data_IF_229962889191
#
_entry.id   IF_229962889191
#
_cell.length_a   1.000
_cell.length_b   1.000
_cell.length_c   1.000
_cell.angle_alpha   90.00
_cell.angle_beta   90.00
_cell.angle_gamma   90.00
#
_symmetry.space_group_name_H-M   'P 1'
#
loop_
_entity.id
_entity.type
_entity.pdbx_description
1 polymer ?
#
# COMPACT_ATOMS: atom_id res chain seq x y z
N UNK A 1 -4.10 14.86 23.08
CA UNK A 1 -4.14 16.57 23.57
C UNK A 1 -3.96 17.30 24.67
N UNK A 2 -4.66 16.46 25.44
CA UNK A 2 -5.14 17.64 27.36
C UNK A 2 -4.39 17.38 28.04
N UNK A 3 -3.53 15.89 27.81
CA UNK A 3 -2.18 15.87 28.45
C UNK A 3 -1.13 17.03 28.86
N UNK A 4 -0.74 17.23 27.49
CA UNK A 4 0.45 17.86 26.84
C UNK A 4 0.01 19.31 27.48
N UNK A 5 -1.42 19.70 27.20
CA UNK A 5 -1.91 21.07 27.84
C UNK A 5 -1.65 21.17 29.46
N UNK A 6 -1.54 20.29 29.68
CA UNK A 6 -2.06 20.45 31.64
C UNK A 6 -0.88 20.21 31.99
N UNK A 7 0.18 19.17 31.54
CA UNK A 7 1.52 19.17 31.49
C UNK A 7 2.10 20.57 32.02
N UNK A 8 1.99 21.34 30.53
CA UNK A 8 2.58 22.63 29.86
C UNK A 8 1.97 23.76 30.86
N UNK A 9 0.94 23.46 31.34
CA UNK A 9 0.54 24.42 32.94
C UNK A 9 0.37 24.24 34.14
N UNK A 10 0.74 22.83 34.28
CA UNK A 10 1.66 22.63 35.45
C UNK A 10 2.98 23.66 35.59
N UNK A 11 3.96 23.40 34.47
CA UNK A 11 5.60 23.40 34.70
C UNK A 11 5.42 24.45 34.09
N UNK A 12 4.32 25.61 33.27
CA UNK A 12 4.95 26.56 33.05
C UNK A 12 5.98 26.76 31.65
N UNK A 13 7.06 27.81 31.81
CA UNK A 13 7.63 28.39 30.83
C UNK A 13 8.47 26.93 30.51
N UNK A 14 9.25 26.07 31.58
CA UNK A 14 10.55 25.30 31.06
C UNK A 14 9.12 24.01 31.60
N UNK A 15 9.28 22.84 30.49
CA UNK A 15 8.74 21.61 30.95
C UNK A 15 9.61 21.00 30.77
N UNK A 16 9.22 20.17 32.30
CA UNK A 16 9.97 19.14 32.55
C UNK A 16 9.66 17.73 32.55
N UNK A 17 10.43 16.86 31.90
CA UNK A 17 10.24 15.11 31.85
C UNK A 17 8.55 14.76 31.03
N UNK A 18 8.91 14.84 29.98
CA UNK A 18 7.96 14.19 28.98
C UNK A 18 7.80 13.26 28.22
N UNK A 19 8.65 12.01 28.43
CA UNK A 19 8.78 10.86 28.14
C UNK A 19 7.43 10.17 28.34
N UNK A 20 7.07 9.82 29.95
CA UNK A 20 6.31 9.13 30.22
C UNK A 20 4.81 9.49 29.42
N UNK A 21 4.96 11.06 28.52
CA UNK A 21 3.20 11.20 27.90
C UNK A 21 3.57 10.83 26.83
N UNK A 22 4.98 10.74 25.64
CA UNK A 22 4.90 10.15 24.96
C UNK A 22 5.08 8.22 24.48
N UNK A 23 5.20 7.90 25.69
CA UNK A 23 5.05 6.79 25.45
C UNK A 23 3.43 6.18 26.14
N UNK A 24 3.07 7.24 26.93
CA UNK A 24 1.42 6.82 26.93
C UNK A 24 0.66 6.97 25.71
N UNK A 25 1.41 7.59 24.65
CA UNK A 25 0.60 7.92 23.48
C UNK A 25 1.10 7.21 22.38
N UNK A 26 2.32 6.42 22.58
CA UNK A 26 3.08 5.87 21.41
C UNK A 26 3.56 3.96 21.47
N UNK A 27 3.33 3.91 22.91
CA UNK A 27 4.20 2.46 22.98
C UNK A 27 2.36 1.64 24.23
N UNK A 28 2.90 0.82 24.03
CA UNK A 28 2.14 -0.36 24.50
C UNK A 28 0.43 -0.30 24.14
N UNK A 29 -0.65 -0.26 24.67
CA UNK A 29 -2.12 -0.43 23.89
C UNK A 29 -2.56 0.66 23.33
N UNK A 30 -2.14 1.77 23.65
CA UNK A 30 -2.37 3.22 23.25
C UNK A 30 -1.61 3.46 22.22
N UNK A 31 -0.57 3.22 21.61
CA UNK A 31 0.54 3.06 20.34
C UNK A 31 -0.15 1.85 19.51
N UNK A 32 -0.47 0.59 20.01
CA UNK A 32 -0.82 0.22 19.37
C UNK A 32 -2.66 0.40 18.49
N UNK A 33 -3.35 1.38 18.70
CA UNK A 33 -4.46 1.92 18.96
C UNK A 33 -4.45 2.92 17.64
N UNK A 34 -3.30 3.91 18.42
CA UNK A 34 -3.15 5.02 17.87
C UNK A 34 -2.03 4.16 16.00
N UNK A 35 -1.39 3.91 16.07
CA UNK A 35 -0.75 2.85 15.03
C UNK A 35 -2.23 2.29 13.97
N UNK A 36 -3.07 1.37 14.78
CA UNK A 36 -4.15 0.77 13.68
C UNK A 36 -4.79 2.01 12.91
N UNK A 37 -5.33 2.71 13.81
CA UNK A 37 -5.96 4.01 12.96
C UNK A 37 -5.48 4.91 12.30
N UNK A 38 -4.29 4.95 12.65
CA UNK A 38 -3.95 5.59 11.22
C UNK A 38 -3.33 4.77 9.47
N UNK A 39 -3.34 3.56 10.25
CA UNK A 39 -3.04 2.55 9.15
C UNK A 39 -4.47 2.70 8.32
N UNK A 40 -5.52 2.39 8.76
CA UNK A 40 -6.53 2.05 8.27
C UNK A 40 -7.04 3.80 7.56
N UNK A 41 -6.91 4.73 8.25
CA UNK A 41 -6.75 6.18 7.64
C UNK A 41 -6.32 5.86 6.44
N UNK A 42 -4.76 6.04 6.51
CA UNK A 42 -3.98 6.37 5.39
C UNK A 42 -3.83 5.56 4.05
N UNK A 43 -4.21 3.83 4.72
CA UNK A 43 -4.03 3.00 3.35
C UNK A 43 -5.23 3.07 2.55
N UNK A 44 -6.30 3.64 3.44
CA UNK A 44 -7.86 4.26 2.68
C UNK A 44 -7.75 5.89 1.54
N UNK A 45 -6.94 6.40 2.12
CA UNK A 45 -6.68 8.08 1.44
C UNK A 45 -7.12 8.27 -0.10
N UNK A 46 -5.59 7.22 -0.81
CA UNK A 46 -6.00 7.57 -2.24
C UNK A 46 -7.62 7.12 -2.75
N UNK A 47 -8.16 5.64 -2.33
CA UNK A 47 -9.63 5.65 -2.77
C UNK A 47 -9.77 6.18 -1.89
N UNK A 48 -10.45 7.11 -1.34
CA UNK A 48 -11.19 7.94 -0.58
C UNK A 48 -11.10 8.93 -1.43
N UNK A 49 -10.13 9.71 -2.00
CA UNK A 49 -10.03 11.20 -2.88
C UNK A 49 -10.41 10.81 -4.45
N UNK A 50 -9.99 9.63 -4.78
CA UNK A 50 -10.59 9.49 -5.82
C UNK A 50 -12.47 9.15 -5.63
N UNK A 51 -13.10 8.33 -4.63
CA UNK A 51 -13.95 8.50 -4.76
C UNK A 51 -14.86 9.63 -4.32
N UNK A 52 -14.30 10.40 -3.86
CA UNK A 52 -14.72 11.67 -3.76
C UNK A 52 -14.73 12.45 -5.04
N UNK A 53 -13.82 12.87 -5.77
CA UNK A 53 -13.70 13.05 -7.15
C UNK A 53 -14.52 12.54 -7.80
N UNK A 54 -14.18 11.54 -8.28
CA UNK A 54 -15.52 9.89 -9.42
C UNK A 54 -17.14 10.98 -8.99
N UNK A 55 -17.41 11.16 -7.32
CA UNK A 55 -18.98 11.14 -6.90
C UNK A 55 -19.28 12.74 -7.21
N UNK A 56 -18.17 14.14 -6.72
CA UNK A 56 -18.28 15.54 -7.63
C UNK A 56 -18.91 15.54 -8.89
N UNK A 57 -18.07 14.63 -9.45
CA UNK A 57 -17.93 14.82 -10.80
C UNK A 57 -19.57 14.74 -11.53
N UNK A 58 -20.23 13.57 -10.96
CA UNK A 58 -22.06 13.38 -10.80
C UNK A 58 -22.82 13.76 -10.48
N UNK A 59 -22.44 14.37 -9.10
CA UNK A 59 -23.68 14.85 -7.86
C UNK A 59 -23.19 16.32 -7.98
N UNK A 60 -23.87 17.07 -8.44
CA UNK A 60 -23.49 18.92 -8.37
C UNK A 60 -24.08 19.23 -7.66
N UNK A 61 -24.86 18.74 -6.51
CA UNK A 61 -25.68 19.25 -5.33
C UNK A 61 -23.94 18.70 -4.51
N UNK A 62 -24.05 17.56 -4.58
CA UNK A 62 -22.46 17.09 -3.64
C UNK A 62 -21.06 18.36 -4.03
N UNK A 63 -21.31 18.57 -4.82
CA UNK A 63 -19.82 19.57 -5.37
C UNK A 63 -20.35 21.23 -4.66
N UNK A 64 -21.57 22.01 -4.42
CA UNK A 64 -22.08 22.62 -3.94
C UNK A 64 -21.79 22.80 -3.00
N UNK A 65 -22.17 21.37 -1.86
CA UNK A 65 -22.18 21.68 -0.74
C UNK A 65 -20.74 21.59 0.33
N UNK A 66 -20.09 20.65 -0.74
CA UNK A 66 -18.13 20.42 -0.58
C UNK A 66 -17.36 22.13 -0.71
N UNK A 67 -18.19 23.15 -1.63
CA UNK A 67 -17.57 24.69 -2.10
C UNK A 67 -18.01 25.30 -1.18
N UNK A 68 -19.62 25.18 -0.63
CA UNK A 68 -19.60 25.81 0.74
C UNK A 68 -19.32 25.38 2.05
N UNK A 69 -18.53 24.05 2.20
CA UNK A 69 -18.30 24.01 3.66
C UNK A 69 -16.47 23.75 3.24
N UNK A 70 -16.12 24.21 2.33
CA UNK A 70 -14.86 24.69 2.28
C UNK A 70 -14.77 26.06 2.28
N UNK A 71 -15.58 26.86 1.68
CA UNK A 71 -15.89 27.97 2.08
C UNK A 71 -15.29 28.46 3.67
N UNK A 72 -15.52 27.59 4.71
CA UNK A 72 -15.49 28.12 6.00
C UNK A 72 -14.09 28.52 6.85
N UNK A 73 -13.94 29.65 7.23
CA UNK A 73 -12.89 29.99 7.56
C UNK A 73 -11.75 29.03 8.44
N UNK A 74 -12.28 28.03 9.09
CA UNK A 74 -11.72 26.72 9.80
C UNK A 74 -11.20 25.97 8.91
N UNK A 75 -11.46 25.82 7.46
CA UNK A 75 -10.45 24.99 6.67
C UNK A 75 -9.64 25.76 6.31
N UNK A 76 -9.04 27.07 6.55
CA UNK A 76 -7.89 27.44 6.39
C UNK A 76 -7.43 27.49 4.72
N UNK A 77 -8.82 27.89 3.81
CA UNK A 77 -8.24 27.92 2.42
C UNK A 77 -7.82 26.37 2.07
N UNK A 78 -7.93 25.32 2.64
CA UNK A 78 -7.61 24.10 2.40
C UNK A 78 -8.60 23.24 1.94
N UNK A 79 -8.93 22.34 0.74
CA UNK A 79 -10.27 21.78 0.56
C UNK A 79 -9.94 20.10 1.13
N UNK A 80 -10.91 19.83 1.03
CA UNK A 80 -10.99 18.29 1.92
C UNK A 80 -10.02 17.41 1.42
N UNK A 81 -9.55 17.13 0.43
CA UNK A 81 -8.42 16.41 -0.51
C UNK A 81 -6.93 16.85 0.18
N UNK A 82 -6.63 18.42 0.43
CA UNK A 82 -5.52 19.16 1.13
C UNK A 82 -5.22 18.53 2.41
N UNK A 83 -6.89 18.46 3.29
CA UNK A 83 -6.47 17.75 4.40
C UNK A 83 -6.53 16.22 4.53
N UNK A 84 -6.56 15.25 3.85
CA UNK A 84 -6.33 13.73 3.94
C UNK A 84 -4.70 13.72 4.15
N UNK A 85 -3.84 14.16 3.20
CA UNK A 85 -2.54 13.78 3.17
C UNK A 85 -2.12 14.30 4.62
N UNK A 86 -2.55 14.79 5.35
CA UNK A 86 -1.67 15.60 6.60
C UNK A 86 -1.79 14.55 7.75
N UNK A 87 -2.18 13.77 7.36
CA UNK A 87 -2.29 12.58 8.61
C UNK A 87 -0.66 11.95 8.57
N UNK A 88 -0.74 11.58 7.13
CA UNK A 88 0.84 10.83 7.32
C UNK A 88 1.73 11.46 7.22
N UNK A 89 1.64 12.95 6.60
CA UNK A 89 2.65 14.12 6.72
C UNK A 89 2.97 14.46 8.53
N UNK A 90 1.52 13.75 9.05
CA UNK A 90 1.91 13.83 10.51
C UNK A 90 3.01 13.08 11.06
N UNK A 91 2.74 12.11 10.83
CA UNK A 91 3.22 10.61 11.22
C UNK A 91 4.69 10.71 10.85
N UNK A 92 5.41 11.03 9.60
CA UNK A 92 6.81 11.75 9.45
C UNK A 92 7.06 12.73 9.97
N UNK A 93 7.02 13.48 11.12
CA UNK A 93 7.16 14.41 11.67
C UNK A 93 7.38 14.08 12.76
N UNK A 94 6.81 13.24 13.41
CA UNK A 94 7.16 12.32 15.04
C UNK A 94 8.24 12.13 14.84
N UNK A 95 9.02 11.32 14.28
CA UNK A 95 10.27 10.79 14.65
C UNK A 95 11.44 11.52 14.53
N UNK A 96 11.25 12.71 13.87
CA UNK A 96 11.67 14.32 13.40
C UNK A 96 11.87 15.00 14.29
N UNK A 97 10.88 15.27 15.69
CA UNK A 97 11.00 16.08 16.56
C UNK A 97 11.18 15.34 17.80
N UNK A 98 10.92 14.08 17.30
CA UNK A 98 11.37 12.96 19.55
C UNK A 98 12.80 13.02 19.07
N UNK A 99 13.68 12.84 18.00
CA UNK A 99 14.86 12.64 17.97
C UNK A 99 15.89 13.98 18.01
N UNK A 100 15.27 14.99 17.74
CA UNK A 100 15.82 16.71 18.32
C UNK A 100 15.37 16.86 19.81
N UNK A 101 14.22 16.16 20.27
CA UNK A 101 14.15 16.65 21.33
C UNK A 101 15.56 15.32 22.53
N UNK A 102 14.89 14.06 22.14
CA UNK A 102 15.74 13.52 22.73
C UNK A 102 17.57 14.20 22.80
N UNK A 103 18.20 14.50 21.86
CA UNK A 103 19.50 14.82 21.51
C UNK A 103 19.56 16.00 21.86
N UNK A 104 18.71 17.17 22.53
CA UNK A 104 18.53 18.12 23.36
C UNK A 104 18.45 17.78 25.37
N UNK A 105 17.63 16.12 25.50
CA UNK A 105 18.08 16.48 27.11
C UNK A 105 19.40 15.35 27.41
N UNK A 106 20.22 16.02 27.30
CA UNK A 106 21.40 15.73 27.80
C UNK A 106 21.88 15.23 29.30
N UNK A 107 21.24 15.99 30.06
CA UNK A 107 21.23 16.00 31.48
C UNK A 107 20.22 15.05 32.49
N UNK A 108 19.58 14.42 31.61
CA UNK A 108 18.75 13.25 32.22
C UNK A 108 18.34 12.28 31.56
N UNK A 109 19.51 11.53 31.36
CA UNK A 109 19.68 10.19 31.05
C UNK A 109 18.41 9.09 30.65
N UNK A 110 17.95 9.59 32.17
CA UNK A 110 16.14 8.33 32.22
C UNK A 110 15.42 9.21 31.53
N UNK A 111 15.22 10.04 31.35
CA UNK A 111 14.20 10.77 30.46
C UNK A 111 14.61 10.49 28.59
N UNK A 112 16.18 10.81 28.64
CA UNK A 112 16.50 10.85 27.85
C UNK A 112 15.78 9.21 26.67
N UNK A 113 16.39 7.72 27.60
CA UNK A 113 16.12 6.83 27.45
C UNK A 113 14.23 6.67 26.93
N UNK A 114 13.35 7.21 27.59
CA UNK A 114 12.18 7.22 27.48
C UNK A 114 11.44 7.91 25.96
N UNK A 115 12.58 8.88 25.91
CA UNK A 115 12.08 9.86 24.71
C UNK A 115 13.01 9.06 23.67
N UNK A 116 14.10 8.11 23.51
CA UNK A 116 14.35 7.46 22.08
C UNK A 116 13.24 6.15 22.55
N UNK A 117 12.90 5.53 23.46
CA UNK A 117 11.97 4.57 23.35
C UNK A 117 11.05 4.77 22.64
N UNK A 118 10.27 6.34 22.79
CA UNK A 118 8.95 6.72 22.26
C UNK A 118 9.24 7.26 20.70
N UNK A 119 10.56 7.58 20.25
CA UNK A 119 11.14 7.60 19.06
C UNK A 119 10.88 6.53 18.23
N UNK A 120 11.33 4.91 18.87
CA UNK A 120 11.70 4.04 17.92
C UNK A 120 9.89 3.80 17.95
N UNK A 121 8.88 3.75 18.70
CA UNK A 121 7.94 3.12 18.90
C UNK A 121 7.39 4.08 17.44
N UNK A 122 7.35 5.32 17.43
CA UNK A 122 7.13 6.46 16.11
C UNK A 122 7.52 5.62 14.58
N UNK A 123 8.64 5.08 15.02
CA UNK A 123 9.32 4.89 13.89
C UNK A 123 8.90 3.51 13.04
N UNK A 124 8.91 2.73 13.63
CA UNK A 124 7.68 0.93 13.71
C UNK A 124 6.24 1.58 13.41
N UNK A 125 6.15 2.64 14.08
CA UNK A 125 4.14 3.28 13.56
C UNK A 125 4.22 3.57 12.14
N UNK A 126 5.05 4.24 11.47
CA UNK A 126 5.49 4.80 10.29
C UNK A 126 5.62 3.93 9.57
N UNK A 127 6.55 2.80 9.62
CA UNK A 127 6.59 1.63 8.59
C UNK A 127 5.69 0.71 8.64
N UNK A 128 4.72 0.71 9.56
CA UNK A 128 3.82 -0.36 9.42
C UNK A 128 2.96 0.94 8.86
N UNK A 129 2.63 1.87 8.96
CA UNK A 129 1.22 2.46 8.59
C UNK A 129 1.77 2.15 6.91
N UNK A 130 3.09 2.66 6.09
CA UNK A 130 3.53 2.28 4.88
C UNK A 130 3.07 0.84 4.32
N UNK A 131 3.19 0.48 5.13
CA UNK A 131 3.45 -1.00 4.82
C UNK A 131 1.76 -1.08 4.50
N UNK A 132 0.82 -1.10 5.21
CA UNK A 132 -0.57 -0.94 5.22
C UNK A 132 -0.87 -0.25 3.88
N UNK A 133 -0.04 1.17 3.67
CA UNK A 133 -0.94 1.95 2.52
C UNK A 133 -0.69 0.59 1.32
N UNK A 134 0.99 0.57 1.35
CA UNK A 134 0.92 -1.10 0.06
C UNK A 134 0.68 -1.76 -0.05
N UNK A 135 -0.12 -2.09 0.74
CA UNK A 135 -0.64 -3.72 1.42
C UNK A 135 -2.29 -3.58 0.25
N UNK A 136 -3.02 -2.49 0.84
CA UNK A 136 -4.01 -1.77 0.49
C UNK A 136 -4.12 -1.57 -1.17
N UNK A 137 -3.35 -0.52 -1.82
CA UNK A 137 -2.70 -0.57 -3.00
C UNK A 137 -2.37 -1.72 -3.70
N UNK A 138 -1.50 -2.39 -3.56
CA UNK A 138 -1.34 -3.80 -4.06
C UNK A 138 -2.45 -4.37 -4.63
N UNK A 139 -3.53 -4.72 -3.07
CA UNK A 139 -5.04 -5.88 -3.15
C UNK A 139 -5.98 -4.99 -4.46
N UNK A 140 -6.00 -3.45 -4.29
CA UNK A 140 -6.73 -3.32 -5.24
C UNK A 140 -6.34 -3.40 -6.75
N UNK A 141 -4.92 -3.16 -7.15
CA UNK A 141 -4.20 -3.71 -8.28
C UNK A 141 -4.41 -5.03 -8.83
N UNK A 142 -4.66 -5.89 -7.84
CA UNK A 142 -4.60 -7.28 -7.72
C UNK A 142 -6.38 -7.63 -8.07
N UNK A 143 -7.21 -6.64 -7.51
CA UNK A 143 -8.88 -7.06 -7.78
C UNK A 143 -9.15 -6.31 -9.45
N UNK A 144 -8.15 -5.25 -9.89
CA UNK A 144 -7.94 -4.52 -11.22
C UNK A 144 -7.70 -5.98 -12.22
N UNK A 145 -6.44 -6.74 -12.03
CA UNK A 145 -5.98 -7.25 -12.83
C UNK A 145 -7.03 -8.87 -12.82
N UNK A 146 -7.44 -9.10 -11.70
CA UNK A 146 -8.51 -10.22 -11.60
C UNK A 146 -9.89 -9.39 -12.50
N UNK A 147 -10.47 -8.96 -12.39
CA UNK A 147 -11.73 -8.04 -13.56
C UNK A 147 -10.86 -8.02 -14.96
N UNK A 148 -9.57 -7.78 -15.31
CA UNK A 148 -9.13 -7.67 -16.16
C UNK A 148 -9.37 -9.18 -17.11
N UNK A 149 -8.81 -10.09 -16.22
CA UNK A 149 -8.62 -11.33 -16.52
C UNK A 149 -9.36 -12.58 -16.90
N UNK A 150 -9.30 -12.84 -18.26
CA UNK A 150 -10.09 -13.93 -18.84
C UNK A 150 -9.88 -15.32 -18.56
N UNK A 151 -10.20 -15.48 -17.72
CA UNK A 151 -10.18 -17.31 -17.33
C UNK A 151 -10.77 -18.52 -17.79
N UNK A 152 -11.19 -18.07 -19.63
CA UNK A 152 -12.08 -19.36 -20.25
C UNK A 152 -10.84 -19.61 -21.10
N UNK A 153 -9.56 -19.19 -21.27
CA UNK A 153 -8.89 -20.23 -21.74
C UNK A 153 -8.18 -21.35 -20.84
N UNK A 154 -7.91 -20.62 -19.73
CA UNK A 154 -7.25 -21.29 -18.53
C UNK A 154 -8.64 -22.34 -17.91
N UNK A 155 -10.03 -22.51 -18.30
CA UNK A 155 -10.94 -23.12 -17.74
C UNK A 155 -11.29 -24.47 -19.00
N UNK A 156 -10.89 -23.91 -19.98
CA UNK A 156 -11.54 -24.95 -21.76
C UNK A 156 -9.96 -25.45 -21.45
N UNK A 157 -8.88 -25.53 -20.80
CA UNK A 157 -7.42 -26.19 -20.67
C UNK A 157 -7.48 -27.65 -20.53
N UNK A 158 -7.14 -28.91 -21.02
CA UNK A 158 -6.92 -29.59 -20.61
C UNK A 158 -5.74 -29.98 -20.17
N UNK A 159 -4.81 -29.37 -20.04
CA UNK A 159 -3.54 -29.38 -19.69
C UNK A 159 -3.11 -29.51 -18.31
N UNK A 160 -2.44 -30.25 -17.55
CA UNK A 160 -2.11 -30.63 -16.34
C UNK A 160 -1.23 -29.51 -15.56
N UNK A 161 -0.92 -28.90 -16.13
CA UNK A 161 -0.09 -27.92 -15.44
C UNK A 161 -1.00 -26.47 -15.21
N UNK A 162 -2.02 -26.31 -15.96
CA UNK A 162 -3.05 -25.55 -15.96
C UNK A 162 -4.09 -25.75 -14.69
N UNK A 163 -4.18 -27.32 -14.61
CA UNK A 163 -5.59 -27.36 -13.51
C UNK A 163 -5.53 -27.09 -12.52
N UNK A 164 -4.56 -27.23 -11.65
CA UNK A 164 -4.30 -26.68 -10.45
C UNK A 164 -3.93 -25.16 -10.45
N UNK A 165 -4.47 -24.14 -11.54
CA UNK A 165 -4.53 -22.99 -11.71
C UNK A 165 -5.95 -22.21 -11.72
N UNK A 166 -6.98 -23.51 -12.27
CA UNK A 166 -8.17 -22.95 -12.72
C UNK A 166 -8.97 -21.84 -11.27
N UNK A 167 -8.51 -22.53 -9.83
CA UNK A 167 -9.32 -21.82 -8.86
C UNK A 167 -8.31 -20.26 -8.72
N UNK A 168 -7.55 -20.02 -9.50
CA UNK A 168 -6.62 -18.58 -9.01
C UNK A 168 -7.21 -17.93 -8.79
N UNK A 169 -7.30 -16.92 -7.64
CA UNK A 169 -7.65 -15.96 -6.71
C UNK A 169 -6.60 -15.10 -6.64
N UNK A 170 -6.78 -13.98 -7.85
CA UNK A 170 -5.89 -12.92 -7.12
C UNK A 170 -5.97 -11.80 -6.10
N UNK A 171 -7.08 -11.78 -5.88
CA UNK A 171 -7.46 -10.80 -4.67
C UNK A 171 -6.59 -11.46 -3.27
N UNK A 172 -6.91 -12.74 -2.88
CA UNK A 172 -6.45 -13.20 -2.19
C UNK A 172 -4.85 -13.65 -2.14
N UNK A 173 -3.97 -12.83 -2.74
CA UNK A 173 -2.79 -13.25 -2.89
C UNK A 173 -2.11 -12.04 -2.06
N UNK A 174 -1.06 -11.94 -2.23
CA UNK A 174 0.32 -10.67 -1.77
C UNK A 174 1.27 -10.84 -3.23
N UNK A 175 0.55 -9.37 -3.71
CA UNK A 175 1.48 -8.96 -4.69
C UNK A 175 3.07 -8.24 -4.16
N UNK A 176 4.34 -8.90 -4.48
CA UNK A 176 5.51 -8.00 -4.37
C UNK A 176 5.92 -7.25 -5.08
N UNK A 177 5.54 -7.29 -6.72
CA UNK A 177 5.95 -6.59 -7.39
C UNK A 177 5.10 -7.15 -8.93
N UNK A 178 5.23 -6.08 -9.61
CA UNK A 178 4.44 -5.65 -11.03
C UNK A 178 4.86 -5.08 -12.25
N UNK A 179 4.77 -5.17 -13.27
CA UNK A 179 5.38 -4.98 -14.47
C UNK A 179 5.48 -5.64 -16.06
N UNK A 180 5.82 -4.85 -16.49
CA UNK A 180 5.75 -5.17 -18.34
C UNK A 180 6.59 -5.97 -18.62
N UNK A 181 6.74 -7.22 -19.29
CA UNK A 181 8.29 -7.65 -19.75
C UNK A 181 7.65 -8.27 -21.24
N UNK A 182 8.81 -8.65 -21.98
CA UNK A 182 9.01 -9.23 -23.70
C UNK A 182 8.82 -10.72 -23.02
N UNK A 183 8.92 -11.74 -23.17
CA UNK A 183 9.04 -12.85 -23.32
C UNK A 183 8.61 -13.24 -24.87
N UNK A 184 10.85 -13.93 -25.02
CA UNK A 184 11.23 -14.12 -26.44
C UNK A 184 11.20 -15.45 -26.29
N UNK A 185 10.28 -16.33 -27.19
CA UNK A 185 10.11 -17.98 -27.44
C UNK A 185 10.84 -17.84 -28.77
N UNK A 186 12.08 -18.54 -28.60
CA UNK A 186 13.29 -19.19 -29.59
C UNK A 186 13.70 -18.22 -30.23
N UNK A 187 14.00 -17.45 -31.40
CA UNK A 187 14.72 -16.52 -32.48
C UNK A 187 13.86 -15.66 -32.60
N UNK A 188 12.52 -15.62 -33.27
CA UNK A 188 11.84 -14.65 -33.59
C UNK A 188 10.11 -14.45 -33.06
N UNK A 189 9.78 -15.47 -32.16
CA UNK A 189 8.69 -14.94 -31.03
C UNK A 189 9.06 -13.91 -29.98
N UNK A 190 8.44 -13.24 -30.15
CA UNK A 190 8.00 -12.15 -29.01
C UNK A 190 6.69 -12.15 -28.51
N UNK A 191 6.58 -12.16 -27.17
CA UNK A 191 5.15 -11.85 -26.81
C UNK A 191 5.00 -10.72 -25.55
N UNK A 192 4.44 -9.97 -25.60
CA UNK A 192 4.58 -8.67 -24.63
C UNK A 192 3.34 -9.83 -23.64
N UNK A 193 3.87 -9.26 -22.19
CA UNK A 193 3.14 -9.91 -21.12
C UNK A 193 3.34 -8.69 -19.70
N UNK A 194 2.49 -8.82 -19.02
CA UNK A 194 2.34 -8.22 -17.92
C UNK A 194 2.61 -9.21 -16.42
N UNK A 195 3.77 -8.95 -15.42
CA UNK A 195 4.34 -10.26 -14.30
C UNK A 195 3.87 -9.50 -13.44
N UNK A 196 3.39 -10.54 -12.67
CA UNK A 196 2.74 -10.54 -11.56
C UNK A 196 3.44 -11.27 -10.69
N UNK A 197 4.32 -10.25 -9.67
CA UNK A 197 5.39 -11.59 -9.10
C UNK A 197 4.83 -11.49 -7.50
N UNK A 198 4.00 -13.02 -7.23
CA UNK A 198 3.33 -13.06 -6.05
C UNK A 198 4.27 -13.74 -5.03
N UNK A 199 4.04 -13.21 -3.73
CA UNK A 199 4.59 -14.59 -2.49
C UNK A 199 4.60 -15.66 -2.67
N UNK A 200 3.84 -16.96 -3.27
CA UNK A 200 3.87 -18.15 -3.62
C UNK A 200 4.12 -18.24 -5.23
N UNK A 201 3.75 -17.59 -6.42
CA UNK A 201 4.21 -17.96 -7.23
C UNK A 201 4.38 -16.53 -8.47
N UNK A 202 4.67 -16.87 -9.56
CA UNK A 202 4.56 -15.50 -10.65
C UNK A 202 3.61 -16.09 -11.76
N UNK A 203 2.59 -14.62 -11.91
CA UNK A 203 2.25 -14.81 -12.54
C UNK A 203 2.32 -14.03 -13.86
N UNK A 204 2.65 -14.77 -15.21
CA UNK A 204 2.35 -14.12 -16.61
C UNK A 204 1.02 -14.10 -17.69
N UNK A 205 0.72 -12.28 -17.09
CA UNK A 205 -0.73 -12.52 -18.40
C UNK A 205 -0.16 -11.80 -19.50
N UNK A 206 -0.39 -12.64 -20.72
CA UNK A 206 -0.29 -11.69 -21.78
C UNK A 206 -1.54 -11.05 -22.28
N UNK A 207 -1.25 -9.93 -22.45
CA UNK A 207 -1.81 -8.05 -22.89
C UNK A 207 -2.39 -8.77 -24.59
N UNK A 208 -3.70 -8.96 -24.28
CA UNK A 208 -4.75 -9.15 -25.46
C UNK A 208 -4.83 -7.78 -25.95
N UNK A 209 -5.38 -6.84 -25.39
CA UNK A 209 -6.52 -5.53 -25.20
C UNK A 209 -6.04 -4.92 -24.46
N UNK A 210 -6.49 -3.43 -24.24
CA UNK A 210 -5.97 -2.82 -23.17
C UNK A 210 -6.62 -2.62 -21.88
N UNK A 211 -7.52 -3.76 -21.69
CA UNK A 211 -8.63 -4.01 -20.77
C UNK A 211 -8.69 -5.36 -20.53
N UNK A 212 -7.93 -6.59 -21.55
CA UNK A 212 -8.16 -7.89 -21.10
C UNK A 212 -6.55 -8.51 -21.49
N UNK A 213 -6.83 -9.63 -20.21
CA UNK A 213 -5.25 -10.18 -19.76
C UNK A 213 -5.92 -11.58 -20.12
N UNK A 214 -5.06 -12.33 -20.33
CA UNK A 214 -5.41 -13.79 -20.78
C UNK A 214 -4.07 -14.92 -20.29
N UNK A 215 -4.27 -15.92 -19.64
CA UNK A 215 -3.33 -17.04 -19.36
C UNK A 215 -3.13 -17.52 -20.42
N UNK A 216 -1.83 -18.07 -20.71
CA UNK A 216 -1.98 -18.70 -22.03
C UNK A 216 -0.49 -19.80 -22.19
N UNK A 217 -0.63 -21.01 -21.97
CA UNK A 217 0.51 -21.85 -21.94
C UNK A 217 1.20 -21.64 -23.27
N UNK A 218 2.83 -21.17 -23.54
CA UNK A 218 3.50 -21.18 -24.72
C UNK A 218 4.08 -22.14 -25.00
N UNK A 219 4.04 -22.89 -26.24
CA UNK A 219 5.39 -24.21 -26.74
C UNK A 219 6.19 -23.62 -26.84
N UNK A 220 7.29 -24.08 -27.54
CA UNK A 220 8.36 -23.97 -27.82
C UNK A 220 9.02 -25.15 -28.70
N UNK A 221 9.24 -25.39 -30.21
CA UNK A 221 9.36 -26.29 -30.40
C UNK A 221 11.31 -26.53 -30.67
N UNK A 222 11.79 -27.28 -30.06
CA UNK A 222 13.37 -27.08 -30.32
C UNK A 222 13.60 -28.70 -31.26
N UNK A 223 14.08 -27.98 -32.78
CA UNK A 223 14.42 -29.29 -33.63
C UNK A 223 16.02 -29.08 -33.45
N UNK A 224 16.31 -30.45 -32.93
CA UNK A 224 17.71 -31.05 -32.58
C UNK A 224 17.84 -32.43 -33.42
N UNK A 225 18.50 -32.62 -35.32
CA UNK A 225 18.49 -33.30 -35.56
C UNK A 225 17.53 -34.51 -36.11
N UNK A 226 17.24 -35.19 -35.05
CA UNK A 226 16.09 -36.14 -35.37
C UNK A 226 15.00 -36.45 -34.58
N UNK A 227 14.86 -36.03 -33.01
CA UNK A 227 14.03 -35.94 -32.60
C UNK A 227 13.39 -34.16 -32.29
N UNK A 228 11.66 -34.31 -32.71
CA UNK A 228 10.75 -33.13 -31.90
C UNK A 228 10.59 -32.89 -31.11
N UNK A 229 11.13 -32.16 -29.94
CA UNK A 229 10.87 -32.08 -28.29
C UNK A 229 9.99 -30.81 -28.27
N UNK A 230 8.44 -30.81 -28.20
CA UNK A 230 8.19 -29.98 -28.05
C UNK A 230 8.17 -29.29 -26.00
N UNK A 231 8.65 -28.44 -26.38
CA UNK A 231 8.36 -27.95 -24.20
C UNK A 231 7.13 -26.91 -24.26
N UNK A 232 6.33 -27.22 -23.52
CA UNK A 232 5.48 -26.44 -22.89
C UNK A 232 5.83 -25.45 -21.72
N UNK A 233 5.54 -24.43 -21.93
CA UNK A 233 5.78 -23.39 -20.64
C UNK A 233 4.33 -22.65 -20.59
N UNK A 234 4.50 -23.12 -19.13
CA UNK A 234 3.15 -22.57 -18.25
C UNK A 234 3.47 -20.98 -18.03
N UNK A 235 2.25 -20.41 -17.79
CA UNK A 235 1.59 -19.07 -17.65
C UNK A 235 1.76 -18.99 -16.58
N UNK A 236 1.89 -19.74 -15.47
CA UNK A 236 2.48 -19.45 -13.81
C UNK A 236 3.72 -20.33 -13.51
N UNK A 237 4.47 -19.77 -12.87
CA UNK A 237 5.57 -20.63 -11.94
C UNK A 237 5.80 -20.84 -10.46
N UNK A 238 5.85 -21.49 -9.60
CA UNK A 238 6.22 -21.53 -8.23
C UNK A 238 7.12 -21.13 -7.85
#
# INVERSE_FOLDING_TARGET
NQAMKTKKKADGHIVGQIGDLLLDRFDGESGEQFRHAAAVFCANQKAAVEMIRVRQKKDSKLQQFMAEAESNPLCRRLSLKDHLPQVMQRLTKYPIFLEKLANYTIGNPTEQKKIYQALECCKRSLEYVNQSVRDCENHQKLEEFSKKLDKSSLEKSSHPLLAEFKDLDLPSKTLLHDGGLTWRLGRTRLIDLHMLLLEDCLVLMQKEDDNRYVLKCQSTMLVSGKEDTKTTHSPIIK
#
